data_IF_837241054617
#
_entry.id   IF_837241054617
#
_cell.length_a   1.000
_cell.length_b   1.000
_cell.length_c   1.000
_cell.angle_alpha   90.00
_cell.angle_beta   90.00
_cell.angle_gamma   90.00
#
_symmetry.space_group_name_H-M   'P 1'
#
loop_
_entity.id
_entity.type
_entity.pdbx_description
1 polymer ?
#
# COMPACT_ATOMS: atom_id res chain seq x y z
N UNK A 1 2.91 3.63 31.52
CA UNK A 1 2.60 5.43 31.08
C UNK A 1 3.00 5.09 29.27
N UNK A 2 4.24 3.59 29.03
CA UNK A 2 3.44 3.55 27.34
C UNK A 2 2.65 3.27 26.74
N UNK A 3 1.58 1.84 27.40
CA UNK A 3 0.46 1.46 27.12
C UNK A 3 -0.44 2.70 27.24
N UNK A 4 -0.65 3.94 27.76
CA UNK A 4 -1.43 4.65 27.60
C UNK A 4 -1.21 5.89 26.60
N UNK A 5 0.25 5.77 25.95
CA UNK A 5 0.51 6.47 25.21
C UNK A 5 0.33 5.99 23.63
N UNK A 6 0.34 4.38 23.64
CA UNK A 6 0.19 3.85 22.40
C UNK A 6 -1.12 3.49 22.46
N UNK A 7 -2.25 3.75 23.78
CA UNK A 7 -3.66 3.60 23.14
C UNK A 7 -3.92 4.93 22.63
N UNK A 8 -3.40 6.18 22.95
CA UNK A 8 -4.09 7.61 22.23
C UNK A 8 -3.64 7.58 20.86
N UNK A 9 -1.84 6.62 20.28
CA UNK A 9 -2.40 6.85 19.08
C UNK A 9 -2.65 6.14 18.63
N UNK A 10 -3.46 4.77 19.23
CA UNK A 10 -4.76 4.53 18.17
C UNK A 10 -5.74 4.24 18.69
N UNK A 11 -6.39 5.82 19.26
CA UNK A 11 -7.62 6.02 18.63
C UNK A 11 -7.71 7.27 17.02
N UNK A 12 -6.80 7.32 16.90
CA UNK A 12 -6.40 7.84 15.31
C UNK A 12 -6.96 6.36 14.44
N UNK A 13 -6.40 5.62 15.30
CA UNK A 13 -6.61 4.03 13.86
C UNK A 13 -8.03 3.78 13.90
N UNK A 14 -8.83 3.42 15.17
CA UNK A 14 -9.95 3.29 15.41
C UNK A 14 -11.08 4.16 14.53
N UNK A 15 -10.59 5.57 14.44
CA UNK A 15 -11.72 6.91 13.74
C UNK A 15 -10.80 6.26 12.58
N UNK A 16 -10.23 5.90 11.79
CA UNK A 16 -9.87 6.44 10.52
C UNK A 16 -10.32 5.34 9.47
N UNK A 17 -10.59 5.55 8.78
CA UNK A 17 -11.32 4.56 7.35
C UNK A 17 -10.09 3.98 6.74
N UNK A 18 -11.34 2.15 7.20
CA UNK A 18 -9.72 2.37 6.30
C UNK A 18 -9.30 1.98 5.06
N UNK A 19 -8.29 1.64 4.75
CA UNK A 19 -7.44 1.73 3.76
C UNK A 19 -7.80 0.77 2.65
N UNK A 20 -7.74 0.98 1.58
CA UNK A 20 -8.07 -0.39 0.59
C UNK A 20 -7.11 0.04 -1.03
N UNK A 21 -6.54 -0.45 -1.47
CA UNK A 21 -5.53 -1.01 -2.40
C UNK A 21 -6.57 -0.09 -3.62
N UNK A 22 -7.54 -0.66 -3.72
CA UNK A 22 -8.72 0.06 -5.04
C UNK A 22 -8.22 1.98 -4.71
N UNK A 23 -7.80 2.59 -3.64
CA UNK A 23 -7.76 3.86 -3.54
C UNK A 23 -6.65 4.54 -4.43
N UNK A 24 -6.74 4.54 -5.58
CA UNK A 24 -5.63 4.69 -6.44
C UNK A 24 -6.14 5.55 -7.88
N UNK A 25 -5.40 6.36 -8.78
CA UNK A 25 -6.09 6.96 -9.97
C UNK A 25 -5.55 6.36 -11.12
N UNK A 26 -3.99 5.64 -11.25
CA UNK A 26 -3.40 5.07 -12.15
C UNK A 26 -3.81 3.84 -12.32
N UNK A 27 -4.39 2.95 -13.02
CA UNK A 27 -4.91 1.45 -13.10
C UNK A 27 -3.09 0.32 -13.14
N UNK A 28 -3.26 -0.48 -12.95
CA UNK A 28 -2.00 -1.47 -13.54
C UNK A 28 -2.22 -1.89 -14.63
N UNK A 29 -1.58 -2.20 -15.79
CA UNK A 29 -1.70 -3.00 -17.05
C UNK A 29 -3.09 -3.91 -17.14
N UNK A 30 -3.65 -4.52 -16.07
CA UNK A 30 -4.32 -5.37 -15.92
C UNK A 30 -6.08 -4.93 -15.90
N UNK A 31 -5.86 -3.27 -15.92
CA UNK A 31 -7.04 -2.86 -15.52
C UNK A 31 -7.89 -2.81 -14.54
N UNK A 32 -7.39 -4.15 -13.39
CA UNK A 32 -8.10 -4.10 -12.30
C UNK A 32 -7.70 -2.93 -10.96
N UNK A 33 -8.54 -2.62 -10.47
CA UNK A 33 -7.99 -1.66 -9.36
C UNK A 33 -7.42 -2.53 -8.07
N UNK A 34 -7.42 -3.85 -7.81
CA UNK A 34 -7.26 -5.08 -6.68
C UNK A 34 -6.08 -5.23 -6.62
N UNK A 35 -5.38 -5.03 -7.78
CA UNK A 35 -3.79 -5.73 -8.27
C UNK A 35 -3.26 -4.51 -7.95
N UNK A 36 -1.73 -4.39 -7.02
CA UNK A 36 -1.44 -3.78 -5.97
C UNK A 36 -0.16 -3.18 -7.25
N UNK A 37 0.18 -2.10 -7.37
CA UNK A 37 0.96 -1.68 -7.93
C UNK A 37 1.80 -0.26 -7.96
N UNK A 38 3.38 -0.30 -8.05
CA UNK A 38 3.84 0.02 -7.21
C UNK A 38 5.51 0.35 -8.47
N UNK A 39 6.16 1.58 -8.70
CA UNK A 39 6.65 2.10 -9.44
C UNK A 39 8.18 1.45 -9.47
N UNK A 40 9.50 1.26 -10.02
CA UNK A 40 10.77 0.67 -9.28
C UNK A 40 11.29 2.17 -9.12
N UNK A 41 12.06 2.70 -8.17
CA UNK A 41 12.16 4.12 -8.12
C UNK A 41 13.44 4.71 -8.89
N UNK A 42 14.11 3.91 -9.63
CA UNK A 42 15.41 4.33 -9.83
C UNK A 42 15.22 4.05 -11.22
N UNK A 43 13.69 3.86 -12.16
CA UNK A 43 13.51 3.57 -13.56
C UNK A 43 12.96 4.90 -14.31
N UNK A 44 13.62 5.53 -14.81
CA UNK A 44 13.01 6.60 -15.72
C UNK A 44 12.51 6.09 -17.27
N UNK A 45 11.96 7.19 -17.86
CA UNK A 45 12.16 7.00 -19.36
C UNK A 45 12.88 7.29 -19.94
N UNK A 46 13.09 6.37 -21.22
CA UNK A 46 14.44 6.60 -22.61
C UNK A 46 13.96 7.80 -23.25
N UNK A 47 14.81 8.15 -23.00
CA UNK A 47 14.51 9.60 -23.88
C UNK A 47 14.88 9.61 -25.39
N UNK A 48 15.64 8.43 -25.67
CA UNK A 48 16.07 8.12 -26.96
C UNK A 48 14.88 8.01 -27.60
N UNK A 49 13.78 7.59 -26.88
CA UNK A 49 12.33 6.93 -27.92
C UNK A 49 11.30 7.51 -27.76
N UNK A 50 10.48 7.98 -28.39
CA UNK A 50 9.08 8.15 -29.14
C UNK A 50 8.14 7.48 -27.55
N UNK A 51 7.84 6.68 -27.16
CA UNK A 51 7.46 6.56 -25.73
C UNK A 51 8.19 5.98 -24.79
N UNK A 52 9.33 6.44 -25.04
CA UNK A 52 10.22 6.31 -23.52
C UNK A 52 10.20 4.87 -23.00
N UNK A 53 10.03 3.92 -23.66
CA UNK A 53 9.42 2.81 -23.24
C UNK A 53 10.77 1.37 -23.43
N UNK A 54 11.10 0.54 -23.71
CA UNK A 54 11.35 0.51 -21.75
C UNK A 54 12.09 1.77 -21.19
N UNK A 55 11.79 1.35 -20.21
CA UNK A 55 12.28 2.48 -18.95
C UNK A 55 13.32 1.94 -19.02
N UNK A 56 14.64 2.66 -18.08
CA UNK A 56 15.89 2.58 -18.38
C UNK A 56 16.57 3.45 -16.96
N UNK A 57 17.46 2.29 -16.20
CA UNK A 57 18.04 2.40 -14.79
C UNK A 57 18.87 3.76 -14.63
N UNK A 58 18.64 4.46 -13.85
CA UNK A 58 19.44 5.28 -13.06
C UNK A 58 19.95 5.44 -11.76
N UNK A 59 20.88 4.61 -11.39
CA UNK A 59 21.11 4.09 -10.05
C UNK A 59 21.49 5.57 -9.47
N UNK A 60 20.64 5.65 -8.63
CA UNK A 60 20.81 6.92 -7.73
C UNK A 60 19.89 7.96 -7.55
N UNK A 61 18.94 8.04 -8.74
CA UNK A 61 18.00 9.16 -9.41
C UNK A 61 16.90 8.13 -9.36
N UNK A 62 15.83 8.79 -8.07
CA UNK A 62 14.73 8.54 -7.93
C UNK A 62 13.85 9.05 -8.25
N UNK A 63 12.91 8.62 -9.27
CA UNK A 63 11.68 8.94 -10.30
C UNK A 63 10.44 9.19 -9.11
N UNK A 64 10.70 10.46 -9.24
CA UNK A 64 9.09 11.25 -8.49
C UNK A 64 7.91 10.92 -9.34
N UNK A 65 7.50 10.11 -10.47
CA UNK A 65 6.68 9.35 -10.87
C UNK A 65 5.85 8.36 -9.67
N UNK A 66 6.86 7.91 -9.05
CA UNK A 66 6.24 6.76 -8.02
C UNK A 66 5.90 7.23 -6.63
N UNK A 67 5.36 8.75 -6.77
CA UNK A 67 4.34 9.08 -6.35
C UNK A 67 2.90 9.55 -6.60
N UNK A 68 2.72 8.93 -7.39
CA UNK A 68 1.56 8.94 -8.32
C UNK A 68 0.57 7.88 -8.15
N UNK A 69 1.42 6.67 -7.56
CA UNK A 69 1.06 5.33 -6.94
C UNK A 69 0.89 5.45 -5.63
N UNK A 70 -0.02 5.23 -4.99
CA UNK A 70 -0.59 5.44 -2.96
C UNK A 70 -0.20 4.27 -3.01
N UNK A 71 0.37 3.16 -3.52
CA UNK A 71 -0.33 1.14 -2.71
C UNK A 71 0.71 1.86 -1.64
N UNK A 72 1.64 1.73 -1.75
CA UNK A 72 3.10 1.40 -1.03
C UNK A 72 3.04 2.33 0.28
N UNK A 73 2.62 3.51 0.14
CA UNK A 73 1.94 4.36 1.18
C UNK A 73 1.07 4.22 2.33
N UNK A 74 0.14 3.69 1.58
CA UNK A 74 -1.37 3.33 1.91
C UNK A 74 -1.08 1.74 3.00
N UNK A 75 -0.19 1.06 1.88
CA UNK A 75 0.23 -0.28 2.64
C UNK A 75 0.89 0.03 3.68
N UNK A 76 1.89 0.72 3.55
CA UNK A 76 2.80 1.36 5.21
C UNK A 76 1.48 2.20 6.15
N UNK A 77 0.91 2.81 5.77
CA UNK A 77 -0.23 3.31 6.60
C UNK A 77 -0.98 2.13 7.57
N UNK A 78 -1.70 1.20 6.36
CA UNK A 78 -2.04 0.08 6.34
C UNK A 78 -1.90 -0.76 7.70
N UNK A 79 -0.40 -1.09 7.33
CA UNK A 79 1.00 -1.85 8.43
C UNK A 79 0.58 -1.46 9.73
N UNK A 80 1.15 0.01 9.91
CA UNK A 80 0.85 0.66 11.29
C UNK A 80 -0.09 0.74 11.86
N UNK A 81 -1.39 0.72 11.38
CA UNK A 81 -2.34 1.21 12.35
C UNK A 81 -3.01 -0.75 12.56
N UNK A 82 -2.88 -1.71 11.43
CA UNK A 82 -3.13 -2.74 12.17
C UNK A 82 -2.10 -3.73 13.04
N UNK A 83 -0.95 -3.11 13.23
CA UNK A 83 -0.23 -3.46 14.13
C UNK A 83 0.44 -2.78 15.58
N UNK A 84 -0.12 -1.48 15.41
CA UNK A 84 -0.58 -0.74 16.83
C UNK A 84 -1.57 -1.56 17.51
N UNK A 85 -3.03 -1.47 16.56
CA UNK A 85 -4.22 -2.40 16.96
C UNK A 85 -3.93 -3.48 17.77
N UNK A 86 -3.52 -4.48 16.89
CA UNK A 86 -3.21 -5.73 16.98
C UNK A 86 -2.48 -6.05 18.61
N UNK A 87 -1.19 -5.28 18.35
CA UNK A 87 -0.17 -5.21 19.10
C UNK A 87 -1.06 -5.26 21.01
N UNK A 88 -1.66 -4.07 20.82
CA UNK A 88 -3.02 -3.12 22.09
C UNK A 88 -4.01 -4.39 22.39
N UNK A 89 -4.61 -4.88 21.37
CA UNK A 89 -5.29 -5.92 22.06
C UNK A 89 -4.42 -6.76 22.40
N UNK A 90 -3.69 -7.28 22.20
CA UNK A 90 -2.69 -8.40 23.26
C UNK A 90 -2.68 -8.16 24.65
N UNK A 91 -1.71 -6.90 24.85
CA UNK A 91 -1.49 -6.61 25.73
C UNK A 91 -2.61 -6.01 27.05
N UNK A 92 -3.89 -5.37 25.95
CA UNK A 92 -4.94 -5.49 26.97
C UNK A 92 -6.54 -5.61 26.96
N UNK A 93 -6.26 -7.01 26.21
CA UNK A 93 -7.88 -7.54 25.86
C UNK A 93 -8.94 -6.83 25.30
N UNK A 94 -8.65 -5.22 24.75
CA UNK A 94 -10.00 -4.52 24.69
C UNK A 94 -10.19 -5.28 23.55
N UNK A 95 -11.38 -5.21 23.42
CA UNK A 95 -12.03 -5.44 22.50
C UNK A 95 -12.13 -4.21 20.89
N UNK A 96 -12.46 -3.11 21.31
CA UNK A 96 -12.33 -2.23 20.46
C UNK A 96 -11.43 -2.66 19.73
N UNK A 97 -9.78 -2.76 20.04
CA UNK A 97 -8.52 -2.91 19.18
C UNK A 97 -8.51 -4.02 18.33
N UNK A 98 -8.84 -5.13 18.70
CA UNK A 98 -9.41 -6.11 17.92
C UNK A 98 -10.24 -5.49 16.95
N UNK A 99 -11.73 -5.20 17.12
CA UNK A 99 -12.57 -4.91 16.14
C UNK A 99 -12.05 -3.78 15.05
N UNK A 100 -11.27 -3.35 15.68
CA UNK A 100 -10.43 -2.05 14.62
C UNK A 100 -9.37 -2.62 13.70
N UNK A 101 -8.59 -3.09 14.26
CA UNK A 101 -8.12 -4.17 13.68
C UNK A 101 -8.65 -5.28 12.46
N UNK A 102 -9.62 -5.55 13.12
CA UNK A 102 -10.17 -6.98 11.99
C UNK A 102 -10.67 -5.86 10.81
N UNK A 103 -11.26 -4.82 11.37
CA UNK A 103 -11.75 -3.79 9.81
C UNK A 103 -11.03 -3.65 8.89
N UNK A 104 -9.72 -2.97 9.79
CA UNK A 104 -8.39 -2.76 8.57
C UNK A 104 -7.73 -4.13 7.74
N UNK A 105 -8.10 -5.19 8.15
CA UNK A 105 -7.12 -6.47 7.59
C UNK A 105 -8.09 -6.55 6.63
N UNK A 106 -9.80 -6.96 6.80
CA UNK A 106 -10.84 -7.36 6.12
C UNK A 106 -10.85 -5.98 4.76
N UNK A 107 -10.65 -4.70 5.30
CA UNK A 107 -10.44 -3.73 3.74
C UNK A 107 -9.84 -3.95 3.35
N UNK A 108 -8.11 -4.23 3.67
CA UNK A 108 -7.02 -4.57 2.00
C UNK A 108 -7.38 -5.46 1.96
N UNK A 109 -7.47 -7.22 2.53
CA UNK A 109 -7.49 -8.31 2.32
C UNK A 109 -8.62 -8.86 1.77
N UNK A 110 -9.58 -9.27 2.42
CA UNK A 110 -10.30 -10.33 2.15
C UNK A 110 -11.59 -9.50 1.98
N UNK A 111 -11.80 -8.11 1.55
CA UNK A 111 -13.58 -7.59 0.88
C UNK A 111 -13.31 -7.98 -0.35
N UNK A 112 -14.44 -8.31 -0.45
CA UNK A 112 -14.81 -8.80 -2.45
C UNK A 112 -14.30 -7.86 -3.31
N UNK A 113 -14.29 -6.53 -3.01
CA UNK A 113 -14.52 -5.34 -3.90
C UNK A 113 -13.63 -4.61 -3.30
N UNK A 114 -13.00 -4.78 -2.18
CA UNK A 114 -11.77 -3.14 -2.04
C UNK A 114 -10.61 -4.26 -1.73
N UNK A 115 -10.46 -5.65 -1.27
CA UNK A 115 -8.99 -5.98 -0.65
C UNK A 115 -8.36 -6.36 -1.96
N UNK A 116 -7.29 -6.49 -1.89
CA UNK A 116 -6.26 -6.70 -2.86
C UNK A 116 -6.20 -7.83 -3.32
N UNK A 117 -6.11 -8.44 -4.61
CA UNK A 117 -5.49 -9.24 -5.44
C UNK A 117 -3.97 -10.32 -4.74
N UNK A 118 -4.42 -11.86 -4.18
CA UNK A 118 -3.37 -12.15 -3.98
C UNK A 118 -2.25 -12.28 -4.65
N UNK A 119 -0.97 -11.69 -5.10
CA UNK A 119 -0.62 -11.51 -6.22
C UNK A 119 0.44 -9.80 -5.36
N UNK A 120 1.44 -9.99 -6.24
CA UNK A 120 2.59 -8.87 -6.29
C UNK A 120 2.96 -8.39 -8.04
N UNK A 121 2.33 -9.16 -9.21
CA UNK A 121 2.45 -8.92 -10.22
C UNK A 121 3.24 -7.35 -10.47
N UNK A 122 2.68 -6.81 -10.19
CA UNK A 122 2.58 -5.28 -10.58
C UNK A 122 3.64 -4.16 -9.67
N UNK A 123 4.33 -4.87 -8.24
CA UNK A 123 5.03 -4.65 -7.12
C UNK A 123 6.46 -4.08 -7.95
N UNK A 124 6.83 -2.73 -7.41
CA UNK A 124 7.78 -2.50 -8.39
C UNK A 124 8.26 -2.49 -9.98
N UNK A 125 7.24 -2.21 -10.46
CA UNK A 125 6.99 -2.43 -11.93
C UNK A 125 7.94 -1.88 -12.55
N UNK A 126 8.22 -2.13 -13.97
CA UNK A 126 9.06 -0.84 -15.01
C UNK A 126 8.21 -0.91 -16.03
N UNK A 127 8.13 0.22 -16.24
CA UNK A 127 7.46 0.03 -17.48
C UNK A 127 7.99 -0.56 -19.00
N UNK A 128 7.24 -0.58 -19.85
CA UNK A 128 7.84 -1.54 -20.76
C UNK A 128 8.37 -3.21 -20.66
N UNK A 129 9.05 -3.50 -19.58
CA UNK A 129 9.10 -4.54 -19.19
C UNK A 129 7.96 -5.71 -18.91
N UNK A 130 8.35 -7.22 -19.23
CA UNK A 130 7.78 -7.55 -18.78
C UNK A 130 8.43 -8.19 -18.04
N UNK A 131 7.34 -8.56 -16.62
CA UNK A 131 8.24 -9.31 -15.55
C UNK A 131 7.83 -10.69 -16.07
N UNK A 132 9.16 -11.38 -15.77
CA UNK A 132 9.30 -12.83 -15.45
C UNK A 132 8.84 -13.41 -14.73
#
# INVERSE_FOLDING_TARGET
RYIELQEKVAEKYIKMTPLSVTAKKKLPPSKDPRDYMTLSPYWWPDSTKIDGLPYIRKDGERNPEVYEYPERENANRFGDAAYCLGVLYYITGKEVYAKACANHLRTWFTDPKLGMNPNMTYAQAVPGMKKM
#
